data_IF_156648011917
#
_entry.id   IF_156648011917
#
_cell.length_a   1.000
_cell.length_b   1.000
_cell.length_c   1.000
_cell.angle_alpha   90.00
_cell.angle_beta   90.00
_cell.angle_gamma   90.00
#
_symmetry.space_group_name_H-M   'P 1'
#
loop_
_entity.id
_entity.type
_entity.pdbx_description
1 polymer ?
#
# COMPACT_ATOMS: atom_id res chain seq x y z
N UNK A 1 -56.17 -2.28 16.20
CA UNK A 1 -56.17 -2.66 15.16
C UNK A 1 -55.43 -2.41 14.15
N UNK A 2 -54.37 -2.05 14.29
CA UNK A 2 -53.43 -1.10 12.95
C UNK A 2 -53.02 -1.70 12.03
N UNK A 3 -53.39 -1.04 10.81
CA UNK A 3 -53.75 -1.44 9.12
C UNK A 3 -52.02 -1.82 9.30
N UNK A 4 -51.41 -1.21 9.55
CA UNK A 4 -49.75 -1.50 9.56
C UNK A 4 -49.52 -3.18 9.80
N UNK A 5 -49.95 -3.74 11.18
CA UNK A 5 -49.81 -5.34 11.56
C UNK A 5 -50.19 -6.06 9.97
N UNK A 6 -51.03 -5.23 9.35
CA UNK A 6 -51.49 -6.71 8.04
C UNK A 6 -50.97 -5.88 6.41
N UNK A 7 -50.19 -5.16 6.41
CA UNK A 7 -49.37 -4.50 5.14
C UNK A 7 -48.77 -5.64 4.13
N UNK A 8 -48.00 -6.56 4.89
CA UNK A 8 -47.14 -7.31 4.46
C UNK A 8 -48.60 -8.23 3.48
N UNK A 9 -49.23 -9.16 4.73
CA UNK A 9 -50.14 -10.25 3.78
C UNK A 9 -51.17 -9.36 2.83
N UNK A 10 -51.46 -8.29 2.53
CA UNK A 10 -51.98 -7.86 1.95
C UNK A 10 -51.68 -7.37 0.83
N UNK A 11 -50.48 -7.03 0.70
CA UNK A 11 -49.26 -6.67 -0.25
C UNK A 11 -48.90 -7.93 -1.29
N UNK A 12 -49.06 -9.19 -0.71
CA UNK A 12 -48.79 -10.82 -0.82
C UNK A 12 -49.81 -11.07 -1.42
N UNK A 13 -51.16 -11.10 -0.82
CA UNK A 13 -52.76 -11.37 -1.50
C UNK A 13 -52.88 -10.96 -2.95
N UNK A 14 -52.74 -9.80 -2.85
CA UNK A 14 -52.77 -8.48 -4.60
C UNK A 14 -51.59 -9.03 -5.14
N UNK A 15 -50.69 -9.47 -4.89
CA UNK A 15 -49.06 -9.93 -6.01
C UNK A 15 -49.47 -10.93 -6.09
N UNK A 16 -50.52 -12.25 -5.56
CA UNK A 16 -50.84 -13.91 -5.60
C UNK A 16 -51.72 -13.66 -6.86
N UNK A 17 -53.24 -12.44 -6.31
CA UNK A 17 -54.25 -12.65 -7.79
C UNK A 17 -53.82 -12.32 -8.85
N UNK A 18 -54.61 -13.02 -9.87
CA UNK A 18 -54.42 -13.06 -11.10
C UNK A 18 -54.87 -11.32 -11.57
N UNK A 19 -55.84 -11.10 -11.30
CA UNK A 19 -56.18 -9.63 -11.87
C UNK A 19 -55.15 -8.74 -11.23
N UNK A 20 -54.51 -8.76 -9.94
CA UNK A 20 -54.06 -7.30 -9.90
C UNK A 20 -52.97 -7.55 -9.27
N UNK A 21 -52.41 -8.89 -9.82
CA UNK A 21 -50.08 -9.28 -10.05
C UNK A 21 -49.89 -8.78 -10.61
N UNK A 22 -50.16 -8.00 -11.94
CA UNK A 22 -49.31 -7.29 -13.11
C UNK A 22 -49.40 -5.75 -12.49
N UNK A 23 -50.59 -5.49 -12.27
CA UNK A 23 -50.54 -3.55 -11.57
C UNK A 23 -49.62 -3.38 -10.40
N UNK A 24 -49.51 -4.40 -9.43
CA UNK A 24 -49.34 -4.63 -8.54
C UNK A 24 -47.87 -4.85 -8.39
N UNK A 25 -46.97 -5.31 -9.43
CA UNK A 25 -45.93 -5.57 -9.69
C UNK A 25 -44.93 -4.18 -10.25
N UNK A 26 -46.15 -3.84 -11.38
CA UNK A 26 -45.76 -2.43 -12.07
C UNK A 26 -45.83 -0.86 -11.04
N UNK A 27 -46.52 -1.51 -9.81
CA UNK A 27 -46.67 0.03 -9.27
C UNK A 27 -45.25 -0.21 -8.35
N UNK A 28 -45.17 -1.62 -7.62
CA UNK A 28 -43.90 -1.81 -6.99
C UNK A 28 -42.42 -1.51 -7.32
N UNK A 29 -42.47 -2.33 -8.89
CA UNK A 29 -41.23 -1.56 -9.74
C UNK A 29 -41.25 -0.20 -9.92
N UNK A 30 -42.21 0.66 -9.81
CA UNK A 30 -42.06 2.30 -10.03
C UNK A 30 -41.91 2.50 -8.81
N UNK A 31 -42.05 2.48 -7.91
CA UNK A 31 -41.71 2.68 -6.07
C UNK A 31 -40.57 2.39 -5.99
N UNK A 32 -39.96 1.33 -6.43
CA UNK A 32 -38.62 0.96 -5.86
C UNK A 32 -37.71 1.79 -6.39
N UNK A 33 -37.97 1.89 -8.03
CA UNK A 33 -37.32 3.18 -8.91
C UNK A 33 -37.15 4.02 -8.23
N UNK A 34 -38.25 4.59 -7.89
CA UNK A 34 -37.74 6.38 -7.41
C UNK A 34 -37.07 6.63 -6.19
N UNK A 35 -37.09 5.08 -5.33
CA UNK A 35 -36.25 5.12 -4.17
C UNK A 35 -35.02 5.01 -4.57
N UNK A 36 -35.19 3.68 -5.08
CA UNK A 36 -33.26 3.88 -5.68
C UNK A 36 -32.63 4.83 -6.53
N UNK A 37 -33.46 5.88 -7.26
CA UNK A 37 -33.20 7.04 -7.91
C UNK A 37 -32.86 7.94 -7.10
N UNK A 38 -33.68 8.01 -5.86
CA UNK A 38 -33.11 9.42 -5.07
C UNK A 38 -32.02 8.35 -4.21
N UNK A 39 -31.87 7.43 -3.86
CA UNK A 39 -30.69 7.56 -3.17
C UNK A 39 -28.85 7.43 -3.90
N UNK A 40 -29.53 6.96 -5.25
CA UNK A 40 -28.39 7.65 -6.24
C UNK A 40 -27.86 8.85 -6.38
N UNK A 41 -29.20 9.64 -6.84
CA UNK A 41 -28.87 11.05 -6.58
C UNK A 41 -28.50 11.86 -5.46
N UNK A 42 -28.50 11.32 -4.09
CA UNK A 42 -28.19 11.45 -2.72
C UNK A 42 -26.76 11.48 -2.62
N UNK A 43 -26.19 9.94 -3.32
CA UNK A 43 -25.00 9.84 -3.12
C UNK A 43 -24.07 10.67 -4.30
N UNK A 44 -25.22 10.70 -5.56
CA UNK A 44 -24.21 11.91 -6.50
C UNK A 44 -23.65 13.42 -5.98
N UNK A 45 -24.51 13.28 -4.71
CA UNK A 45 -23.66 15.01 -4.02
C UNK A 45 -22.29 14.78 -4.06
N UNK A 46 -21.89 16.34 -3.68
CA UNK A 46 -20.77 16.83 -3.45
C UNK A 46 -20.26 16.14 -1.82
N UNK A 47 -21.03 16.42 -0.95
CA UNK A 47 -21.21 15.91 0.44
C UNK A 47 -20.50 14.64 0.52
N UNK A 48 -21.17 13.35 -0.50
CA UNK A 48 -21.13 12.50 0.17
C UNK A 48 -19.64 11.68 -0.16
N UNK A 49 -18.70 12.87 -0.82
CA UNK A 49 -17.22 12.57 -0.86
C UNK A 49 -16.55 11.57 -1.64
N UNK A 50 -17.68 11.60 -3.32
CA UNK A 50 -17.18 10.81 -4.23
C UNK A 50 -16.92 11.81 -5.42
N UNK A 51 -16.53 12.95 -5.11
CA UNK A 51 -15.93 13.58 -6.40
C UNK A 51 -14.62 13.68 -6.16
N UNK A 52 -13.99 13.39 -7.69
CA UNK A 52 -12.83 13.43 -7.22
C UNK A 52 -12.12 14.42 -8.77
N UNK A 53 -11.96 15.74 -8.35
CA UNK A 53 -11.57 16.71 -9.54
C UNK A 53 -10.21 16.37 -10.07
N UNK A 54 -9.77 15.99 -11.54
CA UNK A 54 -8.86 15.73 -12.46
C UNK A 54 -7.64 16.70 -12.12
N UNK A 55 -7.67 18.04 -11.87
CA UNK A 55 -7.48 19.20 -11.69
C UNK A 55 -6.47 19.98 -10.70
N UNK A 56 -7.00 18.86 -9.34
CA UNK A 56 -7.01 19.33 -7.88
C UNK A 56 -6.51 17.82 -7.23
N UNK A 57 -6.25 17.28 -7.57
CA UNK A 57 -5.61 15.86 -6.95
C UNK A 57 -4.93 15.63 -6.35
N UNK A 58 -4.64 15.45 -5.23
CA UNK A 58 -3.35 15.31 -4.20
C UNK A 58 -3.29 13.69 -3.98
N UNK A 59 -2.04 13.39 -4.03
CA UNK A 59 -1.49 12.06 -3.69
C UNK A 59 -2.45 11.85 -2.03
N UNK A 60 -2.65 12.44 -1.20
CA UNK A 60 -3.19 12.23 -0.22
C UNK A 60 -4.57 11.76 -0.41
N UNK A 61 -5.65 12.38 -1.26
CA UNK A 61 -6.81 12.37 -1.44
C UNK A 61 -6.76 10.37 -2.82
N UNK A 62 -5.52 10.61 -2.96
CA UNK A 62 -5.74 9.37 -3.71
C UNK A 62 -5.43 8.00 -2.99
N UNK A 63 -4.39 7.88 -1.90
CA UNK A 63 -3.95 7.37 -0.87
C UNK A 63 -5.42 7.32 -0.12
N UNK A 64 -6.05 7.96 0.19
CA UNK A 64 -7.33 7.76 1.05
C UNK A 64 -8.42 7.40 0.87
N UNK A 65 -8.89 7.15 -0.70
CA UNK A 65 -9.74 6.50 -1.26
C UNK A 65 -9.35 4.84 -1.09
N UNK A 66 -10.26 4.44 0.10
CA UNK A 66 -10.72 2.75 0.16
C UNK A 66 -12.42 2.34 0.27
N UNK A 67 -12.07 0.84 -0.75
CA UNK A 67 -13.16 0.28 -1.55
C UNK A 67 -13.91 0.15 -0.14
N UNK A 68 -13.45 -0.39 0.79
CA UNK A 68 -14.35 -0.46 2.03
C UNK A 68 -15.33 0.34 2.55
N UNK A 69 -14.23 1.54 2.97
CA UNK A 69 -15.15 2.89 3.14
C UNK A 69 -15.86 3.69 2.55
N UNK A 70 -15.55 3.23 0.74
CA UNK A 70 -16.95 3.40 -0.18
C UNK A 70 -17.53 2.64 -0.11
N UNK A 71 -17.87 1.14 0.12
CA UNK A 71 -18.96 0.90 0.72
C UNK A 71 -19.71 0.93 1.53
N UNK A 72 -19.30 0.84 2.63
CA UNK A 72 -19.55 1.22 4.37
C UNK A 72 -20.52 2.87 3.92
N UNK A 73 -20.08 3.82 3.04
CA UNK A 73 -20.76 5.13 3.03
C UNK A 73 -21.83 4.62 2.04
N UNK A 74 -21.53 4.45 0.84
CA UNK A 74 -22.79 3.66 0.25
C UNK A 74 -24.09 2.82 0.68
N UNK A 75 -24.09 2.21 1.36
CA UNK A 75 -24.46 1.27 2.28
C UNK A 75 -25.05 2.29 3.21
N UNK A 76 -24.71 3.04 3.49
CA UNK A 76 -25.62 3.83 5.00
C UNK A 76 -26.41 5.09 4.36
N UNK A 77 -25.63 5.70 2.73
CA UNK A 77 -26.40 6.70 2.27
C UNK A 77 -27.49 5.83 0.97
N UNK A 78 -27.30 5.14 0.70
CA UNK A 78 -28.35 4.80 -0.24
C UNK A 78 -28.77 2.30 0.18
N UNK A 79 -29.30 2.68 1.90
CA UNK A 79 -29.32 1.14 1.92
C UNK A 79 -30.49 0.34 0.90
N UNK A 80 -31.26 0.94 0.53
CA UNK A 80 -32.79 0.21 -0.29
C UNK A 80 -31.53 -0.53 -1.69
N UNK A 81 -31.28 0.46 -2.56
CA UNK A 81 -29.87 0.33 -3.46
C UNK A 81 -29.13 -0.72 -3.49
N UNK A 82 -28.49 -0.80 -2.45
CA UNK A 82 -27.18 -1.47 -1.97
C UNK A 82 -28.44 -2.62 -1.56
N UNK A 83 -29.33 -3.34 -1.01
CA UNK A 83 -29.81 -4.19 -0.73
C UNK A 83 -30.79 -4.88 -2.08
N UNK A 84 -30.64 -4.26 -2.92
CA UNK A 84 -31.38 -4.32 -4.68
C UNK A 84 -30.28 -5.29 -5.37
N UNK A 85 -28.61 -4.54 -5.28
CA UNK A 85 -27.50 -4.83 -5.28
C UNK A 85 -27.00 -6.33 -4.90
N UNK A 86 -27.45 -6.37 -3.45
CA UNK A 86 -27.37 -7.79 -3.10
C UNK A 86 -27.70 -9.19 -3.79
N UNK A 87 -29.13 -8.73 -4.19
CA UNK A 87 -29.92 -9.67 -4.69
C UNK A 87 -29.36 -9.96 -6.34
N UNK A 88 -29.34 -9.20 -6.86
CA UNK A 88 -29.16 -8.35 -8.28
C UNK A 88 -27.52 -9.23 -8.49
N UNK A 89 -26.66 -8.82 -7.79
CA UNK A 89 -25.57 -9.41 -7.81
C UNK A 89 -25.23 -10.73 -7.42
N UNK A 90 -26.04 -11.58 -6.38
CA UNK A 90 -26.04 -12.82 -6.22
C UNK A 90 -27.28 -13.70 -6.89
N UNK A 91 -27.37 -13.08 -7.71
CA UNK A 91 -29.14 -13.59 -8.42
C UNK A 91 -28.79 -15.46 -8.99
N UNK A 92 -27.81 -15.61 -9.34
CA UNK A 92 -27.26 -17.15 -9.60
C UNK A 92 -26.91 -17.52 -8.41
N UNK A 93 -27.94 -18.91 -7.91
CA UNK A 93 -27.67 -19.39 -6.76
C UNK A 93 -26.45 -20.38 -7.32
N UNK A 94 -26.83 -20.57 -7.93
CA UNK A 94 -25.63 -22.12 -8.59
C UNK A 94 -24.47 -22.00 -9.52
N UNK A 95 -24.10 -20.42 -9.41
CA UNK A 95 -22.70 -19.91 -9.84
C UNK A 95 -21.45 -19.51 -8.24
N UNK A 96 -23.11 -19.07 -7.43
CA UNK A 96 -22.53 -18.79 -5.64
C UNK A 96 -22.31 -20.46 -5.05
N UNK A 97 -22.97 -20.83 -5.58
CA UNK A 97 -22.72 -22.71 -4.85
C UNK A 97 -21.57 -23.38 -5.45
N UNK A 98 -21.63 -23.16 -6.92
CA UNK A 98 -20.22 -23.51 -7.43
C UNK A 98 -18.98 -22.56 -7.13
N UNK A 99 -19.04 -21.31 -6.57
CA UNK A 99 -17.89 -21.11 -6.42
C UNK A 99 -17.49 -21.53 -4.91
N UNK A 100 -18.44 -21.58 -3.73
CA UNK A 100 -17.97 -21.93 -2.64
C UNK A 100 -17.63 -23.48 -2.80
N UNK A 101 -18.18 -24.57 -3.45
CA UNK A 101 -17.72 -25.89 -3.89
C UNK A 101 -16.31 -26.00 -4.26
N UNK A 102 -16.26 -25.15 -5.14
CA UNK A 102 -14.74 -25.21 -5.88
C UNK A 102 -13.50 -25.05 -5.02
N UNK A 103 -13.88 -23.73 -3.88
CA UNK A 103 -13.11 -23.34 -2.66
C UNK A 103 -13.12 -24.78 -1.88
N UNK A 104 -13.95 -25.31 -1.16
CA UNK A 104 -14.01 -26.85 -0.62
C UNK A 104 -12.93 -27.64 -0.98
N UNK A 105 -12.54 -27.73 -2.91
CA UNK A 105 -11.99 -28.89 -3.14
C UNK A 105 -10.79 -28.23 -3.13
N UNK A 106 -10.01 -27.33 -4.12
CA UNK A 106 -8.80 -26.97 -4.42
C UNK A 106 -8.21 -27.09 -2.97
N UNK A 107 -8.67 -27.19 -1.88
CA UNK A 107 -8.13 -27.13 -0.50
C UNK A 107 -7.80 -28.36 0.22
N UNK A 108 -8.71 -28.98 -0.34
CA UNK A 108 -8.43 -30.82 -0.20
C UNK A 108 -7.65 -31.19 -1.14
N UNK A 109 -7.11 -30.86 -2.49
CA UNK A 109 -6.28 -31.16 -3.08
C UNK A 109 -5.02 -30.89 -2.07
N UNK A 110 -4.59 -29.46 -2.22
CA UNK A 110 -3.74 -28.96 -1.95
C UNK A 110 -3.32 -29.09 -0.74
N UNK A 111 -3.99 -30.17 0.36
CA UNK A 111 -3.58 -30.38 1.40
C UNK A 111 -3.00 -32.13 1.40
N UNK A 112 -3.57 -32.72 0.23
CA UNK A 112 -3.37 -33.62 -0.44
C UNK A 112 -1.97 -33.92 -0.52
N UNK A 113 -1.41 -33.38 -1.38
CA UNK A 113 -0.55 -33.15 -2.25
C UNK A 113 0.93 -32.66 -1.23
N UNK A 114 0.90 -31.76 -0.04
CA UNK A 114 1.45 -31.48 1.03
C UNK A 114 1.24 -32.99 1.53
N UNK A 115 0.43 -33.87 2.22
CA UNK A 115 0.74 -35.27 2.64
C UNK A 115 1.60 -35.94 1.90
N UNK A 116 1.48 -35.91 0.43
CA UNK A 116 2.15 -37.21 -0.67
C UNK A 116 3.41 -36.96 -0.61
N UNK A 117 4.03 -35.20 -0.41
CA UNK A 117 5.01 -35.27 -0.81
C UNK A 117 6.11 -35.28 0.20
N UNK A 118 5.94 -35.15 1.85
CA UNK A 118 6.44 -35.52 2.71
C UNK A 118 6.73 -37.29 2.93
N UNK A 119 6.07 -37.88 2.01
CA UNK A 119 5.83 -39.64 1.91
C UNK A 119 6.27 -40.04 0.58
N UNK A 120 6.58 -39.68 -0.29
CA UNK A 120 7.04 -40.08 -1.41
C UNK A 120 8.71 -39.54 -1.67
N UNK A 121 9.27 -39.62 -1.35
CA UNK A 121 10.60 -40.11 -1.34
C UNK A 121 10.63 -41.47 -2.33
N UNK A 122 11.41 -41.43 -3.99
CA UNK A 122 11.72 -42.55 -5.08
C UNK A 122 10.33 -42.80 -5.92
N UNK A 123 10.72 -42.12 -6.84
CA UNK A 123 10.30 -43.13 -8.32
C UNK A 123 9.13 -43.74 -8.61
N UNK A 124 8.84 -42.46 -9.75
CA UNK A 124 8.28 -42.82 -10.67
C UNK A 124 7.57 -41.99 -11.96
N UNK A 125 7.94 -41.44 -12.95
CA UNK A 125 7.87 -40.50 -13.52
C UNK A 125 6.42 -40.93 -14.68
N UNK A 126 5.07 -40.81 -14.30
CA UNK A 126 4.12 -41.01 -15.78
C UNK A 126 3.27 -40.34 -16.14
N UNK A 127 3.66 -40.40 -17.60
CA UNK A 127 2.84 -39.61 -18.57
C UNK A 127 1.57 -39.48 -18.62
N UNK A 128 0.72 -38.37 -18.37
CA UNK A 128 -0.30 -38.15 -18.03
C UNK A 128 -1.23 -37.49 -19.50
N UNK A 129 -1.32 -37.76 -20.47
CA UNK A 129 -1.66 -37.08 -21.44
C UNK A 129 -3.55 -37.05 -21.46
N UNK A 130 -4.24 -35.94 -22.33
CA UNK A 130 -5.34 -35.96 -22.54
C UNK A 130 -6.70 -36.13 -21.59
N UNK A 131 -7.01 -34.85 -21.28
CA UNK A 131 -8.43 -34.84 -21.12
C UNK A 131 -9.28 -33.34 -21.26
N UNK A 132 -9.98 -33.03 -22.14
CA UNK A 132 -10.56 -31.76 -23.09
C UNK A 132 -11.20 -30.61 -22.12
N UNK A 133 -10.78 -29.92 -22.91
CA UNK A 133 -10.68 -27.91 -23.14
C UNK A 133 -12.32 -27.78 -22.32
N UNK A 134 -12.53 -28.14 -21.34
CA UNK A 134 -14.13 -27.05 -20.65
C UNK A 134 -13.52 -26.58 -19.30
N UNK A 135 -12.69 -26.38 -18.85
CA UNK A 135 -12.41 -26.46 -17.73
C UNK A 135 -11.77 -24.61 -17.64
N UNK A 136 -10.72 -24.33 -18.36
CA UNK A 136 -10.08 -23.26 -18.90
C UNK A 136 -10.84 -22.28 -17.89
N UNK A 137 -12.07 -21.28 -18.05
CA UNK A 137 -12.74 -20.44 -18.05
C UNK A 137 -13.12 -20.68 -16.60
N UNK A 138 -13.41 -22.10 -15.66
CA UNK A 138 -13.49 -22.18 -14.22
C UNK A 138 -11.98 -22.08 -13.37
N UNK A 139 -10.62 -22.25 -14.51
CA UNK A 139 -9.44 -22.04 -13.49
C UNK A 139 -9.16 -19.92 -13.77
N UNK A 140 -9.21 -19.44 -14.89
CA UNK A 140 -9.47 -18.41 -14.89
C UNK A 140 -10.01 -17.40 -14.01
N UNK A 141 -11.35 -17.68 -13.47
CA UNK A 141 -12.08 -17.25 -12.48
C UNK A 141 -11.20 -17.57 -11.02
N UNK A 142 -10.86 -19.01 -11.07
CA UNK A 142 -10.17 -19.10 -9.77
C UNK A 142 -9.02 -18.52 -9.48
N UNK A 143 -8.09 -18.25 -10.71
CA UNK A 143 -6.99 -17.68 -10.61
C UNK A 143 -7.00 -15.69 -10.09
N UNK A 144 -8.21 -15.18 -10.62
CA UNK A 144 -8.79 -14.33 -9.88
C UNK A 144 -8.98 -13.71 -8.89
N UNK A 145 -9.97 -14.93 -8.20
CA UNK A 145 -10.21 -15.07 -6.54
C UNK A 145 -9.13 -15.47 -5.87
N UNK A 146 -8.03 -16.11 -6.60
CA UNK A 146 -6.73 -16.00 -5.80
C UNK A 146 -5.81 -14.66 -6.19
N UNK A 147 -6.14 -13.76 -6.20
CA UNK A 147 -5.07 -12.27 -6.11
C UNK A 147 -5.40 -12.34 -4.76
N UNK A 148 -4.41 -11.55 -3.93
CA UNK A 148 -3.96 -11.53 -2.29
C UNK A 148 -5.05 -9.81 -2.82
N UNK A 149 -6.24 -9.65 -2.04
CA UNK A 149 -6.95 -8.88 -2.03
C UNK A 149 -6.08 -7.61 -1.25
N UNK A 150 -6.49 -6.14 -2.13
CA UNK A 150 -5.71 -4.99 -2.01
C UNK A 150 -5.79 -4.60 -0.94
N UNK A 151 -4.89 -5.04 0.27
CA UNK A 151 -5.05 -4.57 2.20
C UNK A 151 -3.91 -5.48 2.54
N UNK A 152 -3.12 -4.27 3.20
CA UNK A 152 -1.95 -4.18 3.46
C UNK A 152 -1.16 -5.39 4.21
N UNK A 153 -0.16 -6.01 2.73
CA UNK A 153 0.70 -6.51 3.27
C UNK A 153 1.27 -6.58 4.95
N UNK A 154 0.58 -7.62 5.85
CA UNK A 154 0.99 -8.12 6.78
C UNK A 154 1.06 -9.29 7.19
N UNK A 155 2.31 -10.11 7.31
CA UNK A 155 2.99 -10.97 7.30
C UNK A 155 2.89 -12.74 7.17
N UNK A 156 2.79 -12.79 6.05
CA UNK A 156 2.36 -14.84 5.82
C UNK A 156 2.67 -15.57 7.03
N UNK A 157 2.45 -15.68 8.49
CA UNK A 157 2.34 -16.79 9.03
C UNK A 157 1.90 -18.06 8.79
N UNK A 158 2.25 -18.89 7.40
CA UNK A 158 1.89 -20.03 6.90
C UNK A 158 1.60 -21.25 8.10
N UNK A 159 0.10 -21.16 8.63
CA UNK A 159 -0.29 -22.98 9.50
C UNK A 159 -1.20 -22.83 9.75
N UNK A 160 -2.33 -21.68 9.31
CA UNK A 160 -3.77 -21.81 10.20
C UNK A 160 -4.63 -21.85 9.10
N UNK A 161 -5.25 -23.06 9.08
CA UNK A 161 -6.61 -23.36 8.33
C UNK A 161 -7.62 -22.65 8.46
N UNK A 162 -8.13 -22.06 7.26
CA UNK A 162 -8.39 -20.91 6.65
C UNK A 162 -10.23 -20.28 7.03
N UNK A 163 -10.36 -20.20 8.04
CA UNK A 163 -11.96 -19.72 8.46
C UNK A 163 -12.11 -18.52 7.49
N UNK A 164 -11.10 -17.85 6.56
CA UNK A 164 -12.10 -16.68 6.16
C UNK A 164 -12.23 -17.04 4.56
N UNK A 165 -12.90 -17.86 3.91
CA UNK A 165 -13.14 -18.09 2.81
C UNK A 165 -14.66 -17.56 2.56
N UNK A 166 -15.70 -17.80 2.94
CA UNK A 166 -17.29 -16.86 2.90
C UNK A 166 -16.47 -15.20 3.05
N UNK A 167 -15.82 -14.86 4.19
CA UNK A 167 -15.41 -13.40 4.00
C UNK A 167 -15.06 -12.74 2.99
N UNK A 168 -14.24 -13.43 2.28
CA UNK A 168 -13.54 -12.72 0.64
C UNK A 168 -14.74 -13.15 -0.59
N UNK A 169 -15.45 -13.82 0.11
CA UNK A 169 -16.78 -13.89 -1.00
C UNK A 169 -17.52 -12.92 -0.94
N UNK A 170 -17.64 -12.01 0.43
CA UNK A 170 -18.66 -10.98 1.12
C UNK A 170 -17.84 -9.79 0.61
N UNK A 171 -16.37 -9.68 0.69
CA UNK A 171 -15.57 -8.57 -0.13
C UNK A 171 -15.79 -8.37 -1.54
N UNK A 172 -15.77 -9.63 -2.36
CA UNK A 172 -16.01 -9.38 -3.89
C UNK A 172 -17.74 -8.98 -3.88
N UNK A 173 -18.44 -9.32 -3.47
CA UNK A 173 -19.93 -8.79 -3.69
C UNK A 173 -19.95 -7.04 -3.39
N UNK A 174 -19.20 -6.89 -2.34
CA UNK A 174 -19.14 -5.62 -2.00
C UNK A 174 -18.25 -4.55 -3.35
N UNK A 175 -17.09 -4.96 -3.98
CA UNK A 175 -16.60 -4.67 -4.88
C UNK A 175 -17.39 -4.79 -5.70
N UNK A 176 -18.07 -5.48 -6.46
CA UNK A 176 -19.30 -5.78 -7.03
C UNK A 176 -20.18 -4.35 -7.19
N UNK A 177 -21.10 -4.53 -5.68
CA UNK A 177 -21.52 -3.10 -5.79
C UNK A 177 -21.30 -1.93 -6.13
N UNK A 178 -20.38 -2.06 -4.86
CA UNK A 178 -19.40 -0.41 -5.59
C UNK A 178 -19.21 -0.21 -6.45
N UNK A 179 -19.02 -1.31 -7.72
CA UNK A 179 -18.46 -1.04 -9.28
C UNK A 179 -19.57 -0.31 -9.92
N UNK A 180 -21.03 -0.87 -9.86
CA UNK A 180 -22.40 -0.82 -10.25
C UNK A 180 -22.63 0.54 -9.61
N UNK A 181 -22.46 0.83 -8.35
CA UNK A 181 -22.96 2.31 -7.95
C UNK A 181 -22.20 3.40 -8.53
N UNK A 182 -20.72 3.61 -8.26
CA UNK A 182 -19.81 4.03 -9.61
C UNK A 182 -20.52 4.58 -10.67
N UNK A 183 -21.17 3.60 -11.34
CA UNK A 183 -21.48 3.68 -12.75
C UNK A 183 -22.50 4.66 -12.43
N UNK A 184 -23.98 4.30 -11.70
CA UNK A 184 -25.27 4.66 -12.02
C UNK A 184 -24.21 6.16 -11.37
N UNK A 185 -23.59 6.50 -10.07
CA UNK A 185 -23.36 8.07 -9.47
C UNK A 185 -22.91 8.51 -10.60
N UNK A 186 -21.71 8.22 -11.57
CA UNK A 186 -21.28 8.97 -12.71
C UNK A 186 -22.47 9.29 -13.74
N UNK A 187 -22.88 8.23 -13.96
CA UNK A 187 -24.27 8.41 -14.93
C UNK A 187 -25.05 9.95 -14.64
N UNK A 188 -25.42 9.53 -13.32
CA UNK A 188 -26.29 10.90 -12.50
C UNK A 188 -25.55 11.84 -12.63
N UNK A 189 -23.63 12.03 -12.42
CA UNK A 189 -23.11 13.15 -11.61
C UNK A 189 -21.76 13.04 -12.64
N UNK A 190 -21.63 13.29 -13.79
CA UNK A 190 -20.20 13.23 -14.22
C UNK A 190 -19.24 13.81 -12.89
N UNK A 191 -19.03 14.41 -12.21
CA UNK A 191 -18.31 14.28 -10.88
C UNK A 191 -18.26 13.62 -9.84
N UNK A 192 -18.98 12.65 -10.01
CA UNK A 192 -18.55 11.63 -8.75
C UNK A 192 -18.01 10.22 -9.99
N UNK A 193 -16.60 10.30 -9.79
CA UNK A 193 -16.01 9.38 -10.26
C UNK A 193 -14.58 8.90 -9.52
N UNK A 194 -14.56 8.80 -8.10
CA UNK A 194 -14.35 8.64 -7.30
C UNK A 194 -13.22 7.24 -7.62
N UNK A 195 -13.90 6.05 -8.25
CA UNK A 195 -13.71 4.76 -8.66
C UNK A 195 -13.03 4.72 -9.70
N UNK A 196 -13.67 5.51 -10.51
CA UNK A 196 -13.33 5.47 -12.23
C UNK A 196 -11.44 6.36 -12.15
N UNK A 197 -11.68 7.51 -11.39
CA UNK A 197 -10.19 7.66 -11.31
C UNK A 197 -9.27 6.96 -10.68
N UNK A 198 -9.49 6.02 -9.81
CA UNK A 198 -8.49 5.10 -9.45
C UNK A 198 -8.57 3.75 -10.25
N UNK A 199 -9.23 3.53 -10.87
CA UNK A 199 -9.24 2.62 -12.22
C UNK A 199 -8.81 3.25 -13.16
N UNK A 200 -8.71 4.14 -13.32
CA UNK A 200 -8.14 5.31 -14.40
C UNK A 200 -6.44 5.48 -14.65
N UNK A 201 -5.99 6.25 -13.05
CA UNK A 201 -4.73 5.94 -13.03
C UNK A 201 -4.34 4.56 -12.88
N UNK A 202 -4.64 3.70 -12.32
CA UNK A 202 -3.67 1.82 -11.90
C UNK A 202 -3.89 1.44 -13.53
N UNK A 203 -5.06 1.62 -14.18
CA UNK A 203 -4.86 1.48 -15.70
C UNK A 203 -3.46 1.91 -16.43
N UNK A 204 -3.32 3.00 -15.98
CA UNK A 204 -2.29 3.62 -16.93
C UNK A 204 -0.74 3.23 -16.21
N UNK A 205 -0.82 2.96 -14.99
CA UNK A 205 0.47 2.88 -14.00
C UNK A 205 0.82 1.15 -14.48
N UNK A 206 0.07 0.80 -14.84
CA UNK A 206 0.26 -0.60 -15.17
C UNK A 206 0.43 -0.64 -16.87
N UNK A 207 1.01 0.32 -17.41
CA UNK A 207 1.26 0.72 -19.17
C UNK A 207 -0.16 0.00 -19.55
N UNK A 208 -1.00 -0.54 -19.85
CA UNK A 208 -2.59 -0.25 -20.36
C UNK A 208 -2.42 0.58 -21.78
N UNK A 209 -3.01 -0.18 -23.03
CA UNK A 209 -2.87 0.49 -24.30
C UNK A 209 -3.92 1.27 -23.98
N UNK A 210 -3.76 2.71 -25.00
CA UNK A 210 -4.76 3.74 -24.99
C UNK A 210 -6.20 3.06 -25.12
N UNK A 211 -6.15 2.54 -25.94
CA UNK A 211 -7.43 1.26 -26.35
C UNK A 211 -8.19 1.00 -25.29
N UNK A 212 -7.55 0.60 -24.70
CA UNK A 212 -8.44 -0.11 -23.30
C UNK A 212 -8.42 0.68 -22.43
N UNK A 213 -8.06 1.84 -21.84
CA UNK A 213 -8.32 2.95 -21.25
C UNK A 213 -9.45 3.46 -21.36
N UNK A 214 -9.54 3.91 -23.03
CA UNK A 214 -10.96 4.81 -23.94
C UNK A 214 -12.04 3.41 -23.62
N UNK A 215 -11.71 2.29 -23.68
CA UNK A 215 -12.95 1.30 -23.17
C UNK A 215 -13.06 1.33 -22.19
N UNK A 216 -12.67 1.58 -21.10
CA UNK A 216 -12.91 1.15 -19.86
C UNK A 216 -13.56 2.44 -19.66
N UNK A 217 -13.31 3.46 -20.00
CA UNK A 217 -13.84 5.19 -19.92
C UNK A 217 -15.43 5.12 -20.65
N UNK A 218 -15.38 4.15 -22.09
CA UNK A 218 -16.66 4.42 -22.35
C UNK A 218 -17.48 3.90 -21.46
N UNK A 219 -17.04 2.31 -20.84
CA UNK A 219 -17.73 1.64 -20.20
C UNK A 219 -18.51 2.43 -18.73
N UNK A 220 -17.96 3.60 -18.42
CA UNK A 220 -18.29 4.49 -17.33
C UNK A 220 -17.01 3.60 -15.70
N UNK A 221 -16.62 2.66 -16.29
CA UNK A 221 -15.63 1.94 -15.21
C UNK A 221 -14.36 3.17 -14.76
N UNK A 222 -13.91 3.86 -15.94
CA UNK A 222 -12.46 5.07 -16.06
C UNK A 222 -12.53 6.17 -16.05
N UNK A 223 -11.69 7.22 -15.86
CA UNK A 223 -12.10 8.57 -16.44
C UNK A 223 -11.39 8.21 -17.29
N UNK A 224 -11.47 9.54 -18.72
CA UNK A 224 -10.99 9.55 -19.87
C UNK A 224 -9.79 10.01 -19.80
N UNK A 225 -8.77 9.17 -20.68
CA UNK A 225 -7.53 9.64 -21.15
C UNK A 225 -6.64 10.60 -20.82
N UNK A 226 -7.45 12.47 -21.04
CA UNK A 226 -6.88 13.29 -21.19
C UNK A 226 -7.04 13.54 -19.56
N UNK A 227 -8.21 13.25 -18.90
CA UNK A 227 -8.66 13.37 -16.63
C UNK A 227 -7.51 12.33 -16.65
N UNK A 228 -6.90 11.21 -16.90
CA UNK A 228 -5.32 11.00 -16.82
C UNK A 228 -4.63 11.25 -16.42
N UNK A 229 -4.29 11.71 -18.20
CA UNK A 229 -2.96 12.57 -18.13
C UNK A 229 -3.31 13.78 -17.25
N UNK A 230 -4.42 14.55 -17.47
CA UNK A 230 -3.88 15.88 -16.36
C UNK A 230 -3.68 15.30 -14.80
N UNK A 231 -4.26 14.35 -14.36
CA UNK A 231 -4.37 14.03 -12.88
C UNK A 231 -2.54 13.71 -12.50
N UNK A 232 -2.23 12.98 -13.66
CA UNK A 232 -0.51 12.61 -13.72
C UNK A 232 0.04 13.97 -13.49
N UNK A 233 0.03 15.05 -14.54
CA UNK A 233 0.75 15.99 -14.43
C UNK A 233 0.38 16.94 -12.76
N UNK A 234 -1.03 17.01 -12.56
CA UNK A 234 -1.01 17.72 -11.42
C UNK A 234 -0.40 16.91 -10.02
N UNK A 235 -0.30 15.53 -10.25
CA UNK A 235 0.41 14.56 -8.87
C UNK A 235 1.90 14.40 -8.93
N UNK A 236 2.57 14.72 -10.71
CA UNK A 236 3.70 15.35 -10.93
C UNK A 236 4.19 16.52 -10.23
N UNK A 237 3.45 17.33 -10.34
CA UNK A 237 3.37 19.10 -9.77
C UNK A 237 3.95 19.24 -8.42
N UNK A 238 2.55 18.21 -7.93
CA UNK A 238 2.73 18.25 -6.57
C UNK A 238 3.73 16.97 -5.87
N UNK A 239 4.40 16.33 -6.64
CA UNK A 239 5.69 16.02 -6.23
C UNK A 239 7.08 16.46 -6.11
N UNK A 240 7.33 17.94 -7.48
CA UNK A 240 7.69 18.17 -7.38
C UNK A 240 8.06 19.32 -6.55
N UNK A 241 6.82 20.08 -6.00
CA UNK A 241 6.65 20.75 -4.85
C UNK A 241 7.64 20.47 -4.23
N UNK A 242 7.09 18.57 -3.53
CA UNK A 242 7.36 18.60 -2.21
C UNK A 242 8.86 18.21 -2.41
N UNK A 243 9.40 17.70 -3.77
CA UNK A 243 10.54 17.77 -3.64
C UNK A 243 11.67 19.34 -3.24
N UNK A 244 11.27 19.92 -3.86
CA UNK A 244 11.87 21.23 -3.78
C UNK A 244 11.82 21.89 -2.22
N UNK A 245 10.48 21.49 -1.94
CA UNK A 245 10.34 22.02 -0.46
C UNK A 245 11.07 21.45 0.70
N UNK A 246 11.28 19.89 0.68
CA UNK A 246 12.10 18.82 1.14
C UNK A 246 13.62 19.44 0.92
N UNK A 247 13.92 19.94 -0.11
CA UNK A 247 15.37 19.94 -0.35
C UNK A 247 15.88 21.53 0.03
N UNK A 248 14.89 22.61 -0.28
CA UNK A 248 15.39 24.02 0.55
C UNK A 248 14.96 23.85 1.98
N UNK A 249 14.38 23.16 2.39
CA UNK A 249 14.84 22.61 4.13
C UNK A 249 16.45 23.12 4.43
N UNK A 250 17.30 22.25 3.47
CA UNK A 250 18.50 21.86 3.62
C UNK A 250 18.83 21.07 5.00
N UNK A 251 17.83 20.43 5.34
CA UNK A 251 17.56 19.48 6.40
C UNK A 251 17.32 18.18 5.81
N UNK A 252 17.63 17.51 4.89
CA UNK A 252 17.38 16.67 4.71
C UNK A 252 18.56 15.50 3.94
N UNK A 253 18.61 14.12 4.22
CA UNK A 253 19.59 13.16 3.50
C UNK A 253 18.97 12.50 2.10
N UNK A 254 20.14 12.60 1.24
CA UNK A 254 19.94 11.97 0.23
C UNK A 254 20.33 10.38 0.06
N UNK A 255 19.49 9.69 -0.43
CA UNK A 255 19.90 8.29 -0.80
C UNK A 255 19.86 8.20 -2.32
N UNK A 256 20.78 7.54 -3.09
CA UNK A 256 20.53 7.28 -4.30
C UNK A 256 21.20 5.65 -4.75
N UNK A 257 20.30 4.93 -5.70
CA UNK A 257 21.22 3.87 -6.38
C UNK A 257 20.84 3.77 -7.84
N UNK A 258 21.84 2.96 -7.95
CA UNK A 258 21.33 2.04 -9.58
C UNK A 258 20.53 1.69 -9.64
N UNK A 259 19.34 1.74 -10.65
CA UNK A 259 18.35 0.89 -11.18
C UNK A 259 18.81 0.55 -12.95
N UNK A 260 18.55 -0.79 -12.78
CA UNK A 260 19.06 -1.40 -13.99
C UNK A 260 17.86 -1.93 -14.44
N UNK A 261 17.16 -1.71 -15.73
CA UNK A 261 15.50 -2.30 -15.72
C UNK A 261 15.67 -2.99 -17.00
N UNK A 262 15.73 -4.60 -17.00
CA UNK A 262 15.74 -5.26 -18.12
C UNK A 262 14.34 -5.16 -19.39
N UNK A 263 13.75 -4.37 -19.70
CA UNK A 263 12.82 -4.21 -20.83
C UNK A 263 12.90 -5.57 -22.03
N UNK A 264 12.51 -6.42 -21.06
CA UNK A 264 12.24 -7.63 -21.97
C UNK A 264 11.10 -7.15 -23.29
N UNK A 265 11.68 -7.55 -24.64
CA UNK A 265 10.81 -7.34 -25.79
C UNK A 265 10.50 -8.89 -26.53
N UNK A 266 8.80 -8.88 -26.19
CA UNK A 266 8.69 -9.92 -26.48
C UNK A 266 8.38 -11.00 -27.76
N UNK A 267 8.70 -9.93 -28.86
CA UNK A 267 9.48 -10.41 -30.27
C UNK A 267 10.72 -9.89 -30.34
N UNK A 268 10.99 -11.00 -30.45
CA UNK A 268 12.91 -10.02 -30.62
C UNK A 268 13.16 -9.70 -32.26
N UNK A 269 13.32 -8.58 -32.76
CA UNK A 269 13.41 -7.92 -33.79
C UNK A 269 14.71 -8.39 -34.22
N UNK A 270 15.17 -9.19 -35.41
CA UNK A 270 16.23 -9.71 -35.83
C UNK A 270 17.34 -8.27 -35.97
N UNK A 271 16.85 -7.16 -36.33
CA UNK A 271 17.79 -5.87 -36.44
C UNK A 271 17.46 -4.98 -34.76
N UNK A 272 17.61 -5.07 -34.23
CA UNK A 272 17.72 -4.76 -32.88
C UNK A 272 18.42 -5.85 -32.03
N UNK A 273 19.39 -5.87 -32.29
CA UNK A 273 20.22 -7.12 -30.92
C UNK A 273 20.93 -6.13 -29.90
N UNK A 274 20.34 -4.93 -29.89
CA UNK A 274 21.17 -3.92 -28.79
C UNK A 274 20.38 -3.39 -28.00
N UNK A 275 21.12 -3.32 -26.45
CA UNK A 275 19.93 -2.90 -25.01
C UNK A 275 18.77 -2.83 -24.80
N UNK A 276 18.12 -3.76 -24.53
CA UNK A 276 17.44 -4.74 -23.88
C UNK A 276 17.51 -3.92 -21.81
N UNK A 277 18.44 -3.03 -21.74
CA UNK A 277 19.02 -2.67 -20.62
C UNK A 277 18.82 -1.31 -20.40
N UNK A 278 18.01 -0.91 -19.75
CA UNK A 278 17.71 0.76 -19.34
C UNK A 278 18.68 1.28 -18.25
N UNK A 279 19.73 1.61 -18.10
CA UNK A 279 20.51 1.93 -17.07
C UNK A 279 20.09 3.76 -16.43
N UNK A 280 19.73 3.07 -15.12
CA UNK A 280 18.55 4.81 -14.53
C UNK A 280 19.42 4.99 -12.68
N UNK A 281 19.37 6.11 -12.68
CA UNK A 281 19.64 6.30 -11.15
C UNK A 281 18.26 6.47 -10.43
N UNK A 282 17.97 6.19 -9.62
CA UNK A 282 16.67 6.80 -8.57
C UNK A 282 17.03 6.80 -7.24
N UNK A 283 16.83 8.42 -6.74
CA UNK A 283 17.20 8.79 -5.67
C UNK A 283 15.67 9.29 -4.59
N UNK A 284 15.92 9.17 -3.62
CA UNK A 284 15.24 9.54 -2.30
C UNK A 284 15.52 10.57 -1.47
N UNK A 285 15.10 10.95 -0.89
CA UNK A 285 15.21 12.27 0.15
C UNK A 285 14.00 12.00 1.39
N UNK A 286 15.44 12.17 2.47
CA UNK A 286 15.04 11.45 3.74
C UNK A 286 15.19 12.86 5.09
N UNK A 287 14.04 13.36 4.78
CA UNK A 287 13.71 14.29 5.89
C UNK A 287 14.91 14.05 7.45
N UNK A 288 15.36 15.41 8.01
CA UNK A 288 16.31 15.03 9.04
C UNK A 288 14.70 15.39 9.82
N UNK A 289 14.48 14.90 10.73
CA UNK A 289 13.48 14.38 12.02
C UNK A 289 14.24 14.65 13.26
N UNK A 290 13.38 14.93 14.38
CA UNK A 290 14.52 14.91 15.96
C UNK A 290 14.66 16.28 16.37
N UNK A 291 13.99 17.30 15.68
CA UNK A 291 14.63 18.51 16.25
C UNK A 291 16.32 19.47 15.47
N UNK A 292 16.63 18.43 14.55
CA UNK A 292 17.89 18.97 13.94
C UNK A 292 17.51 20.14 13.25
N UNK A 293 18.21 21.18 13.68
CA UNK A 293 18.53 22.15 12.81
C UNK A 293 19.49 22.29 12.30
N UNK A 294 19.71 23.48 10.79
CA UNK A 294 20.41 23.83 10.13
C UNK A 294 21.85 23.78 10.78
N UNK A 295 22.17 24.72 12.14
CA UNK A 295 23.24 24.82 12.64
C UNK A 295 23.71 23.69 13.22
N UNK A 296 22.88 22.84 13.24
CA UNK A 296 23.91 21.27 13.91
C UNK A 296 24.26 20.60 12.14
N UNK A 297 24.22 20.94 11.16
CA UNK A 297 24.62 20.68 9.83
C UNK A 297 25.86 21.60 9.64
N UNK A 298 26.04 22.93 10.08
CA UNK A 298 26.87 23.40 10.06
C UNK A 298 28.39 22.87 10.14
N UNK A 299 28.80 21.82 10.05
CA UNK A 299 29.87 21.46 10.39
C UNK A 299 31.05 21.00 9.17
N UNK A 300 30.54 21.10 7.79
CA UNK A 300 31.09 20.94 6.70
C UNK A 300 32.84 22.02 6.80
N UNK A 301 32.59 22.87 7.07
CA UNK A 301 34.20 23.63 7.55
C UNK A 301 35.01 23.11 8.36
N UNK A 302 34.42 22.51 9.37
CA UNK A 302 35.20 21.59 10.69
C UNK A 302 35.34 20.09 10.29
N UNK A 303 34.88 19.48 9.75
CA UNK A 303 34.50 18.45 9.10
C UNK A 303 36.06 18.04 7.74
N UNK A 304 35.78 19.36 7.10
CA UNK A 304 37.02 19.51 5.88
C UNK A 304 38.06 20.06 6.55
N UNK A 305 38.06 20.95 7.05
CA UNK A 305 39.51 21.57 7.98
C UNK A 305 40.36 20.03 9.18
N UNK A 306 39.41 19.13 8.97
CA UNK A 306 39.43 17.96 10.05
C UNK A 306 40.23 16.38 8.80
N UNK A 307 39.70 16.84 7.51
CA UNK A 307 39.70 15.88 7.06
C UNK A 307 40.83 15.52 6.42
N UNK A 308 41.26 13.86 6.42
CA UNK A 308 42.90 13.25 6.20
C UNK A 308 42.86 13.96 4.17
N UNK A 309 41.82 13.81 3.94
CA UNK A 309 41.85 14.49 1.79
C UNK A 309 42.11 15.93 2.15
N UNK A 310 42.36 17.21 2.97
CA UNK A 310 42.38 18.00 2.68
C UNK A 310 44.01 18.00 2.75
N UNK A 311 44.49 18.65 1.88
CA UNK A 311 45.76 18.92 1.41
C UNK A 311 46.53 19.96 2.26
N UNK A 312 45.59 20.94 2.82
CA UNK A 312 46.48 22.11 3.62
C UNK A 312 46.41 21.51 5.10
N UNK A 313 46.14 20.46 5.23
CA UNK A 313 45.98 19.44 6.60
C UNK A 313 47.62 18.81 7.27
N UNK A 314 48.50 19.68 7.27
CA UNK A 314 49.41 18.71 7.27
C UNK A 314 49.57 17.79 8.75
N UNK A 315 48.55 17.57 9.07
CA UNK A 315 48.69 16.40 10.64
C UNK A 315 47.57 15.42 10.40
N UNK A 316 48.06 14.03 10.82
CA UNK A 316 47.67 13.20 10.88
C UNK A 316 46.97 12.69 11.87
N UNK A 317 45.38 12.83 11.73
CA UNK A 317 44.68 12.79 12.78
C UNK A 317 44.92 11.55 13.86
N UNK A 318 45.13 11.93 15.28
CA UNK A 318 44.75 10.90 16.20
C UNK A 318 43.23 10.17 15.80
N UNK A 319 43.58 8.84 15.43
CA UNK A 319 43.12 8.21 15.61
C UNK A 319 42.02 8.04 16.80
N UNK A 320 40.40 7.94 16.53
CA UNK A 320 39.75 7.81 17.56
C UNK A 320 39.52 6.70 18.47
N UNK A 321 40.50 6.25 19.55
CA UNK A 321 40.66 5.27 19.95
C UNK A 321 39.22 4.54 20.29
N UNK A 322 38.81 3.28 20.37
CA UNK A 322 37.82 2.50 21.25
C UNK A 322 37.36 3.14 22.73
N UNK A 323 38.43 3.39 23.34
CA UNK A 323 38.25 4.18 24.34
C UNK A 323 37.42 5.81 24.76
N UNK A 324 37.75 6.30 23.84
CA UNK A 324 37.54 7.74 23.55
C UNK A 324 36.07 7.57 23.41
N UNK A 325 35.29 6.39 21.96
CA UNK A 325 34.45 6.11 21.70
C UNK A 325 33.32 6.08 23.14
N UNK A 326 34.07 5.23 24.42
CA UNK A 326 33.32 4.61 24.99
C UNK A 326 33.48 5.30 26.39
N UNK A 327 33.67 6.64 26.02
CA UNK A 327 33.56 7.68 26.90
C UNK A 327 32.77 9.13 26.51
N UNK A 328 32.11 8.76 25.55
CA UNK A 328 31.18 9.97 25.08
C UNK A 328 29.60 10.31 25.89
N UNK A 329 29.89 9.34 27.14
CA UNK A 329 29.15 9.70 28.06
C UNK A 329 29.59 8.92 29.27
N UNK A 330 30.93 9.91 29.82
CA UNK A 330 31.24 9.67 31.20
C UNK A 330 30.24 10.20 32.15
N UNK A 331 29.94 9.48 32.91
CA UNK A 331 29.20 9.72 34.24
C UNK A 331 30.35 10.07 35.77
N UNK A 332 30.30 11.64 36.08
CA UNK A 332 30.78 11.81 36.99
C UNK A 332 30.91 10.65 38.39
N UNK A 333 31.91 9.64 38.82
CA UNK A 333 32.36 9.01 39.55
C UNK A 333 31.48 9.45 41.06
N UNK A 334 31.55 10.45 41.13
CA UNK A 334 30.61 11.14 42.61
C UNK A 334 29.56 10.67 42.65
N UNK A 335 28.40 10.23 42.09
CA UNK A 335 26.92 10.25 42.26
C UNK A 335 26.93 9.00 42.56
N UNK A 336 27.27 7.93 43.74
CA UNK A 336 26.45 6.91 43.84
C UNK A 336 25.14 6.45 43.38
N UNK A 337 24.93 5.22 42.56
CA UNK A 337 23.89 4.66 41.72
C UNK A 337 23.58 3.65 42.97
N UNK A 338 21.83 3.50 43.02
CA UNK A 338 21.48 2.40 43.87
C UNK A 338 22.41 0.74 43.66
N UNK A 339 22.60 0.53 42.36
CA UNK A 339 22.79 -0.79 42.13
C UNK A 339 24.49 -0.93 42.18
N UNK A 340 25.00 -0.46 43.20
CA UNK A 340 26.84 -0.42 43.50
C UNK A 340 27.17 0.15 42.08
N UNK A 341 26.62 0.10 40.89
CA UNK A 341 27.78 0.35 39.23
C UNK A 341 27.78 1.92 39.04
N UNK A 342 28.84 2.37 39.52
CA UNK A 342 29.26 3.93 39.15
C UNK A 342 28.79 4.15 37.55
N UNK A 343 29.43 3.23 36.54
CA UNK A 343 28.96 3.78 35.42
C UNK A 343 28.07 3.36 34.57
N UNK A 344 27.12 4.25 33.68
CA UNK A 344 26.09 3.76 33.11
C UNK A 344 26.11 2.70 32.34
N UNK A 345 27.58 2.57 31.88
CA UNK A 345 27.52 1.36 31.03
C UNK A 345 28.14 0.01 31.52
N UNK A 346 28.08 0.07 32.74
CA UNK A 346 28.27 -1.21 33.44
C UNK A 346 26.47 -1.39 33.49
N UNK A 347 26.26 -0.88 34.12
CA UNK A 347 24.43 -0.54 33.96
C UNK A 347 23.78 -1.35 33.25
N UNK A 348 24.12 -0.43 31.85
CA UNK A 348 23.47 -1.22 30.65
C UNK A 348 24.60 -2.52 30.46
N UNK A 349 25.63 -2.72 30.16
CA UNK A 349 25.99 -4.15 30.19
C UNK A 349 25.11 -5.31 31.11
N UNK A 350 25.45 -4.81 32.53
CA UNK A 350 24.18 -6.13 33.23
C UNK A 350 23.10 -6.50 33.21
N UNK A 351 21.98 -5.03 32.93
CA UNK A 351 20.55 -5.26 31.86
C UNK A 351 21.05 -5.86 31.17
N UNK A 352 21.59 -5.65 29.91
CA UNK A 352 21.99 -6.21 29.03
C UNK A 352 22.29 -8.25 28.89
N UNK A 353 23.14 -8.41 29.60
CA UNK A 353 23.29 -10.00 30.09
C UNK A 353 21.80 -10.20 31.16
N UNK A 354 21.36 -10.11 31.68
CA UNK A 354 19.74 -10.38 31.98
C UNK A 354 19.03 -10.17 31.53
N UNK A 355 19.16 -9.33 30.46
CA UNK A 355 17.96 -9.52 29.37
C UNK A 355 18.14 -10.66 28.67
N UNK A 356 19.68 -10.80 27.87
CA UNK A 356 19.94 -12.46 27.29
C UNK A 356 19.54 -13.40 28.16
N UNK A 357 20.14 -13.72 29.39
CA UNK A 357 19.78 -14.81 30.05
C UNK A 357 18.07 -15.28 30.47
N UNK A 358 17.38 -14.39 30.43
CA UNK A 358 15.94 -14.42 30.65
C UNK A 358 15.15 -14.90 29.68
N UNK A 359 15.68 -14.20 28.10
CA UNK A 359 15.01 -14.08 26.96
C UNK A 359 15.64 -15.29 25.92
N UNK A 360 16.74 -15.75 26.48
CA UNK A 360 17.36 -16.79 25.56
C UNK A 360 18.22 -17.73 25.96
N UNK A 361 18.46 -17.39 27.62
CA UNK A 361 18.99 -18.98 28.56
C UNK A 361 17.98 -19.87 28.58
N UNK A 362 18.33 -20.61 29.47
CA UNK A 362 17.96 -21.77 30.60
C UNK A 362 16.31 -21.64 30.59
N UNK A 363 15.80 -22.47 30.14
CA UNK A 363 13.95 -21.60 30.94
C UNK A 363 13.81 -21.77 32.39
N UNK A 364 14.52 -21.79 33.11
CA UNK A 364 14.77 -21.60 34.94
C UNK A 364 14.67 -19.91 34.85
N UNK A 365 15.38 -19.01 33.84
CA UNK A 365 15.23 -17.98 33.77
C UNK A 365 14.23 -17.21 33.25
N UNK A 366 13.39 -17.73 32.35
CA UNK A 366 12.30 -16.90 31.77
C UNK A 366 11.46 -16.64 32.84
N UNK A 367 11.41 -17.23 34.40
CA UNK A 367 10.58 -16.72 35.67
C UNK A 367 10.36 -15.45 35.62
N UNK A 368 11.95 -14.62 35.32
CA UNK A 368 12.56 -13.49 35.82
C UNK A 368 11.82 -12.20 34.57
N UNK A 369 10.78 -12.42 33.71
CA UNK A 369 10.54 -11.69 32.67
C UNK A 369 9.83 -10.36 33.50
N UNK A 370 8.76 -11.29 34.24
CA UNK A 370 8.32 -9.79 34.88
C UNK A 370 9.50 -8.88 35.63
N UNK A 371 10.47 -9.31 36.31
CA UNK A 371 11.34 -8.72 37.35
C UNK A 371 11.73 -7.72 35.89
N UNK A 372 12.13 -7.89 34.69
CA UNK A 372 13.31 -7.62 33.62
C UNK A 372 12.32 -6.07 33.56
N UNK A 373 10.67 -6.25 33.25
CA UNK A 373 10.12 -4.78 33.13
C UNK A 373 9.68 -3.99 33.88
N UNK A 374 10.54 -4.51 35.29
CA UNK A 374 10.43 -3.03 36.09
C UNK A 374 11.34 -1.57 35.50
N UNK A 375 11.04 -0.43 36.02
CA UNK A 375 11.31 0.46 35.66
C UNK A 375 12.96 0.85 36.15
N UNK A 376 13.03 0.27 37.68
CA UNK A 376 14.23 0.34 38.21
C UNK A 376 15.28 -0.67 37.93
N UNK A 377 14.90 -1.31 37.14
CA UNK A 377 15.96 -2.63 36.58
C UNK A 377 16.38 -1.88 35.18
N UNK A 378 15.33 -1.56 34.32
CA UNK A 378 16.12 -0.58 33.11
C UNK A 378 17.28 0.03 32.60
N UNK A 379 17.69 -0.01 32.16
CA UNK A 379 18.91 1.47 31.80
C UNK A 379 18.44 2.73 31.94
N UNK A 380 19.15 3.44 32.16
CA UNK A 380 18.51 4.81 32.01
C UNK A 380 18.22 5.21 30.01
N UNK A 381 17.63 5.60 29.62
CA UNK A 381 17.48 6.13 28.35
C UNK A 381 18.39 7.99 28.17
N UNK A 382 19.70 7.83 27.10
CA UNK A 382 20.28 9.13 27.20
C UNK A 382 20.25 8.99 25.41
N UNK A 383 19.70 10.00 25.34
CA UNK A 383 19.70 10.56 23.78
C UNK A 383 19.01 9.82 23.19
N UNK A 384 18.07 9.62 23.57
CA UNK A 384 16.94 8.65 22.95
C UNK A 384 16.65 9.17 21.53
N UNK A 385 17.06 8.56 20.01
CA UNK A 385 16.81 8.87 19.17
C UNK A 385 14.89 8.37 18.90
N UNK A 386 14.11 9.48 19.46
CA UNK A 386 12.73 8.75 19.24
C UNK A 386 12.50 8.19 17.97
N UNK A 387 11.60 6.62 17.93
CA UNK A 387 11.39 6.10 16.83
C UNK A 387 10.44 6.28 15.96
N UNK A 388 10.44 7.14 15.12
CA UNK A 388 9.56 7.58 14.06
C UNK A 388 9.77 6.69 12.72
N UNK A 389 8.66 6.11 12.42
CA UNK A 389 8.82 6.10 10.96
C UNK A 389 9.43 7.03 9.70
N UNK A 390 10.49 6.73 9.23
CA UNK A 390 10.87 7.16 8.12
C UNK A 390 9.96 7.92 7.39
N UNK A 391 9.92 8.84 7.10
CA UNK A 391 9.16 9.68 5.25
C UNK A 391 10.54 9.61 4.55
N UNK A 392 9.92 9.21 3.31
CA UNK A 392 10.73 9.51 2.17
C UNK A 392 9.95 10.02 0.85
N UNK A 393 10.71 11.11 0.52
CA UNK A 393 10.11 11.96 -1.04
C UNK A 393 10.93 10.80 -2.06
N UNK A 394 10.51 10.59 -2.82
CA UNK A 394 11.03 9.98 -3.94
C UNK A 394 11.29 10.82 -4.91
N UNK A 395 12.78 10.95 -5.48
CA UNK A 395 13.27 12.46 -6.86
C UNK A 395 12.78 11.65 -8.06
N UNK A 396 12.67 12.21 -9.18
CA UNK A 396 12.88 11.56 -10.35
C UNK A 396 13.97 10.74 -10.87
N UNK A 397 14.01 9.82 -11.21
CA UNK A 397 14.66 9.01 -12.01
C UNK A 397 15.36 9.67 -13.10
N UNK A 398 17.15 9.40 -12.97
CA UNK A 398 18.28 10.09 -13.39
C UNK A 398 18.38 8.76 -14.58
N UNK A 399 18.47 9.65 -15.87
CA UNK A 399 19.44 8.83 -16.86
C UNK A 399 20.96 8.96 -16.81
N UNK A 400 21.46 8.42 -15.86
CA UNK A 400 22.82 8.86 -15.26
C UNK A 400 23.44 7.70 -15.03
N UNK A 401 24.27 6.65 -15.10
CA UNK A 401 24.95 5.51 -14.13
C UNK A 401 26.55 6.35 -13.57
N UNK A 402 25.74 6.55 -12.18
CA UNK A 402 26.96 6.64 -11.24
C UNK A 402 27.89 5.47 -10.99
N UNK A 403 29.07 5.46 -12.03
CA UNK A 403 30.13 4.15 -11.97
C UNK A 403 31.09 4.85 -11.43
N UNK A 404 31.47 6.00 -12.21
CA UNK A 404 32.65 7.27 -11.80
C UNK A 404 32.85 8.41 -11.00
N UNK A 405 33.40 8.86 -10.02
CA UNK A 405 33.46 9.68 -9.43
C UNK A 405 32.27 11.26 -10.19
N UNK A 406 32.79 10.95 -11.26
CA UNK A 406 32.31 12.55 -12.50
C UNK A 406 30.42 12.27 -12.34
N UNK A 407 30.54 10.95 -12.62
CA UNK A 407 29.15 10.57 -13.12
C UNK A 407 28.09 10.59 -11.45
N UNK A 408 28.96 10.52 -10.55
CA UNK A 408 28.30 10.55 -9.42
C UNK A 408 28.03 11.85 -8.75
N UNK A 409 28.98 12.63 -9.16
CA UNK A 409 28.69 14.16 -9.14
C UNK A 409 27.75 14.50 -10.07
N UNK A 410 27.56 14.44 -11.06
CA UNK A 410 26.66 14.61 -12.17
C UNK A 410 25.49 14.16 -11.64
N UNK A 411 25.30 13.14 -10.99
CA UNK A 411 24.04 12.91 -10.53
C UNK A 411 23.63 13.94 -8.87
N UNK A 412 24.39 14.08 -8.28
CA UNK A 412 24.09 14.73 -7.50
C UNK A 412 23.66 16.51 -7.76
N UNK A 413 24.28 17.05 -8.75
CA UNK A 413 24.24 18.04 -9.19
C UNK A 413 22.48 17.98 -9.80
N UNK A 414 22.14 17.15 -10.42
CA UNK A 414 21.34 16.68 -11.02
C UNK A 414 19.89 16.50 -9.51
N UNK A 415 19.95 16.07 -8.56
CA UNK A 415 19.57 16.32 -7.36
C UNK A 415 19.21 17.48 -6.33
N UNK A 416 20.30 18.21 -6.63
CA UNK A 416 20.29 19.11 -6.44
C UNK A 416 19.28 20.81 -6.88
N UNK A 417 19.52 19.95 -8.63
CA UNK A 417 18.26 21.21 -9.74
C UNK A 417 17.17 20.68 -9.12
N UNK A 418 16.65 19.32 -8.94
CA UNK A 418 15.42 18.76 -8.28
C UNK A 418 14.91 19.18 -7.07
N UNK A 419 15.93 19.41 -6.27
CA UNK A 419 15.48 19.74 -4.67
C UNK A 419 15.44 20.90 -4.95
N UNK A 420 15.60 22.12 -5.74
CA UNK A 420 15.74 23.66 -5.91
C UNK A 420 16.59 24.01 -4.99
N UNK A 421 17.77 23.63 -5.01
CA UNK A 421 19.09 23.49 -3.98
C UNK A 421 20.06 24.06 -4.87
N UNK A 422 21.46 24.70 -4.56
CA UNK A 422 22.58 25.49 -5.31
C UNK A 422 21.52 26.38 -6.39
N UNK A 423 22.71 26.75 -7.40
CA UNK A 423 22.61 28.09 -8.42
C UNK A 423 22.32 27.06 -9.79
N UNK A 424 21.17 27.58 -10.33
CA UNK A 424 20.75 27.11 -11.59
C UNK A 424 21.68 28.41 -12.20
N UNK A 425 22.11 29.42 -11.96
CA UNK A 425 23.38 30.56 -11.97
C UNK A 425 23.19 31.33 -11.17
N UNK A 426 24.13 30.73 -9.93
CA UNK A 426 24.67 32.00 -8.97
C UNK A 426 23.39 32.46 -7.78
N UNK A 427 24.11 32.24 -6.65
CA UNK A 427 22.86 32.86 -5.43
C UNK A 427 23.05 34.73 -5.81
#
# INVERSE_FOLDING_TARGET
>A
MTIYGHARPILESLADSDATAEVTARWAISFASRICGQEVAQLSKQESGFHFPAGRVTERQLKGVDIKDMADRMQKLAPDTWTLLDVLVAADSHVNYRRGWSWQNTHKTKNQQSRTMVTAGAGAVKDVGGSDNEDDDSIYWQSIDDLPFFGTEEENHYGRADTKAPERFDDLLKIKKVTCLSVLMQSTNRRCNALQSLVGIFLHSCGAPETVRELFAHMGLSISTTSINKTIKTLSHEAENQIRTTGQSLLTLYGFDNLDINLKHSTPSLEKSQDTLTHLTTATMVPLQHGITRDDLNCAETVWKSSVSNPDTGQSRSSISLDQLLSIHREDDSTPHPSGLSARRQRFNAWKYLSDLINYGPEYFHQFRGKLNDAKVKPEVVDAIPVTKTAQVPMRAMDIKPSTPAEIGDALNVMADQAGVGDGKQN
#
